data_IF_140013002947
#
_entry.id   IF_140013002947
#
_cell.length_a   1.000
_cell.length_b   1.000
_cell.length_c   1.000
_cell.angle_alpha   90.00
_cell.angle_beta   90.00
_cell.angle_gamma   90.00
#
_symmetry.space_group_name_H-M   'P 1'
#
loop_
_entity.id
_entity.type
_entity.pdbx_description
1 polymer ?
#
# COMPACT_ATOMS: atom_id res chain seq x y z
N UNK A 1 22.74 25.55 47.57
CA UNK A 1 22.85 24.28 46.26
C UNK A 1 21.79 23.83 45.92
N UNK A 2 20.79 23.73 47.07
CA UNK A 2 19.56 22.30 46.65
C UNK A 2 18.74 23.09 45.52
N UNK A 3 18.45 24.68 45.40
CA UNK A 3 17.85 25.16 44.01
C UNK A 3 18.84 25.61 43.09
N UNK A 4 19.82 25.51 43.13
CA UNK A 4 20.70 25.28 42.04
C UNK A 4 20.49 24.54 41.05
N UNK A 5 20.80 23.14 41.58
CA UNK A 5 20.59 21.67 41.31
C UNK A 5 19.55 21.51 40.41
N UNK A 6 18.19 21.97 40.90
CA UNK A 6 16.96 22.06 40.41
C UNK A 6 16.63 22.37 39.26
N UNK A 7 17.42 24.11 38.99
CA UNK A 7 17.48 24.64 38.31
C UNK A 7 17.89 24.11 36.74
N UNK A 8 19.04 23.85 37.25
CA UNK A 8 20.01 23.06 35.58
C UNK A 8 18.97 21.50 35.39
N UNK A 9 18.44 21.09 36.19
CA UNK A 9 17.63 19.86 35.67
C UNK A 9 16.63 20.21 34.88
N UNK A 10 15.69 21.01 35.47
CA UNK A 10 14.98 21.44 34.33
C UNK A 10 15.15 22.29 33.16
N UNK A 11 16.29 22.69 33.42
CA UNK A 11 16.99 23.39 31.90
C UNK A 11 17.00 22.63 30.83
N UNK A 12 18.20 21.31 31.70
CA UNK A 12 18.37 20.33 30.57
C UNK A 12 17.00 19.49 30.31
N UNK A 13 16.35 19.50 31.06
CA UNK A 13 14.79 18.17 30.54
C UNK A 13 14.25 19.30 29.11
N UNK A 14 14.24 21.00 29.60
CA UNK A 14 13.22 21.13 28.21
C UNK A 14 14.67 21.73 27.35
N UNK A 15 15.96 21.35 27.27
CA UNK A 15 16.55 21.64 26.05
C UNK A 15 16.63 19.76 25.68
N UNK A 16 16.91 18.76 26.06
CA UNK A 16 16.00 17.69 25.50
C UNK A 16 14.26 17.66 25.03
N UNK A 17 13.55 18.02 25.66
CA UNK A 17 12.45 18.09 25.10
C UNK A 17 12.77 18.80 23.72
N UNK A 18 13.12 19.81 23.93
CA UNK A 18 13.58 20.63 22.66
C UNK A 18 14.11 20.00 21.36
N UNK A 19 15.12 19.54 21.23
CA UNK A 19 15.80 18.71 20.86
C UNK A 19 15.11 17.04 20.28
N UNK A 20 14.62 17.19 20.89
CA UNK A 20 13.35 15.78 20.80
C UNK A 20 12.27 16.46 19.64
N UNK A 21 11.95 17.54 20.25
CA UNK A 21 10.62 18.09 18.94
C UNK A 21 11.25 18.35 18.18
N UNK A 22 12.21 18.79 17.96
CA UNK A 22 12.84 19.11 16.73
C UNK A 22 13.34 17.90 15.91
N UNK A 23 13.92 17.11 16.60
CA UNK A 23 13.78 15.72 15.27
C UNK A 23 12.91 15.23 15.19
N UNK A 24 11.33 14.94 16.00
CA UNK A 24 10.52 14.95 15.50
C UNK A 24 9.84 15.46 14.17
N UNK A 25 10.06 16.75 14.09
CA UNK A 25 9.42 18.00 12.87
C UNK A 25 10.59 17.83 11.82
N UNK A 26 11.69 17.69 12.02
CA UNK A 26 12.62 17.20 10.92
C UNK A 26 12.51 15.43 10.15
N UNK A 27 12.39 14.22 10.95
CA UNK A 27 11.86 13.38 10.36
C UNK A 27 10.37 13.51 9.77
N UNK A 28 9.71 14.11 10.27
CA UNK A 28 8.13 14.36 9.13
C UNK A 28 8.13 14.99 8.16
N UNK A 29 9.39 16.42 8.36
CA UNK A 29 9.51 16.96 6.99
C UNK A 29 10.60 15.91 5.57
N UNK A 30 11.14 15.29 6.57
CA UNK A 30 11.93 14.01 5.96
C UNK A 30 11.07 13.29 5.35
N UNK A 31 9.69 12.64 5.78
CA UNK A 31 9.03 11.75 5.34
C UNK A 31 8.14 12.21 4.40
N UNK A 32 7.97 13.37 4.39
CA UNK A 32 7.25 13.88 3.13
C UNK A 32 8.07 14.46 1.89
N UNK A 33 9.73 14.73 2.07
CA UNK A 33 10.18 15.35 0.93
C UNK A 33 10.36 14.11 0.10
N UNK A 34 9.92 14.64 -1.16
CA UNK A 34 10.10 13.40 -2.37
C UNK A 34 11.83 14.58 -3.23
N UNK A 35 12.73 13.43 -3.68
CA UNK A 35 13.73 14.19 -4.59
C UNK A 35 13.48 14.12 -5.85
N UNK A 36 13.89 14.77 -7.11
CA UNK A 36 13.58 14.39 -8.51
C UNK A 36 13.79 13.26 -8.97
N UNK A 37 14.84 12.25 -8.37
CA UNK A 37 14.63 10.66 -8.45
C UNK A 37 13.59 10.08 -8.12
N UNK A 38 13.09 10.15 -7.11
CA UNK A 38 11.59 9.86 -6.91
C UNK A 38 10.50 10.34 -7.28
N UNK A 39 10.32 11.74 -7.97
CA UNK A 39 9.23 12.02 -8.54
C UNK A 39 9.50 11.43 -10.03
N UNK A 40 10.90 11.06 -10.68
CA UNK A 40 10.82 10.31 -12.15
C UNK A 40 10.71 8.83 -11.85
N UNK A 41 11.00 8.63 -10.88
CA UNK A 41 10.35 7.03 -10.50
C UNK A 41 8.50 6.77 -10.04
N UNK A 42 8.00 7.75 -9.56
CA UNK A 42 6.78 7.49 -9.45
C UNK A 42 6.11 7.91 -10.61
N UNK A 43 6.88 8.65 -11.75
CA UNK A 43 5.71 8.58 -13.05
C UNK A 43 6.31 7.78 -14.01
N UNK A 44 7.31 7.03 -13.77
CA UNK A 44 7.19 5.98 -14.76
C UNK A 44 6.76 5.20 -13.93
N UNK A 45 6.16 4.88 -12.78
CA UNK A 45 5.61 3.61 -12.41
C UNK A 45 3.91 3.83 -12.69
N UNK A 46 3.81 5.11 -12.86
CA UNK A 46 2.45 5.22 -12.71
C UNK A 46 2.19 4.88 -14.30
N UNK A 47 2.80 5.67 -15.66
CA UNK A 47 2.94 5.24 -17.25
C UNK A 47 2.59 3.76 -17.10
N UNK A 48 3.66 2.86 -16.32
CA UNK A 48 3.17 1.35 -16.30
C UNK A 48 2.06 1.04 -15.64
N UNK A 49 1.23 1.61 -14.76
CA UNK A 49 0.15 1.53 -14.40
C UNK A 49 -0.72 2.07 -14.89
N UNK A 50 -0.70 2.52 -15.85
CA UNK A 50 -1.52 3.12 -17.05
C UNK A 50 -1.59 2.05 -18.09
N UNK A 51 -0.65 1.64 -18.44
CA UNK A 51 -0.28 0.80 -19.95
C UNK A 51 -0.99 -0.65 -18.98
N UNK A 52 -0.87 -1.06 -17.92
CA UNK A 52 -1.08 -2.39 -16.86
C UNK A 52 -2.74 -2.40 -16.85
N UNK A 53 -3.56 -1.33 -16.60
CA UNK A 53 -4.31 -1.07 -16.59
C UNK A 53 -5.32 -1.34 -18.09
N UNK A 54 -4.83 -0.73 -18.96
CA UNK A 54 -5.48 -0.97 -20.63
C UNK A 54 -4.96 -2.06 -20.95
N UNK A 55 -3.83 -2.63 -20.56
CA UNK A 55 -3.72 -4.15 -20.71
C UNK A 55 -5.00 -4.81 -20.02
N UNK A 56 -5.10 -5.06 -18.84
CA UNK A 56 -5.87 -5.40 -18.22
C UNK A 56 -7.61 -5.34 -18.75
N UNK A 57 -7.92 -4.15 -18.83
CA UNK A 57 -9.31 -3.85 -19.65
C UNK A 57 -9.38 -4.59 -20.77
N UNK A 58 -8.49 -4.47 -21.93
CA UNK A 58 -8.75 -5.28 -23.52
C UNK A 58 -8.06 -5.88 -23.58
N UNK A 59 -7.13 -6.49 -22.99
CA UNK A 59 -6.78 -8.24 -23.33
C UNK A 59 -7.58 -9.25 -22.30
N UNK A 60 -7.76 -8.95 -20.80
CA UNK A 60 -8.02 -9.51 -19.77
C UNK A 60 -9.43 -9.39 -19.31
N UNK A 61 -9.94 -8.49 -19.84
CA UNK A 61 -11.54 -7.85 -19.44
C UNK A 61 -12.19 -8.17 -19.88
N UNK A 62 -12.37 -9.47 -21.31
CA UNK A 62 -12.92 -10.36 -21.80
C UNK A 62 -13.01 -11.73 -21.55
N UNK A 63 -12.28 -11.93 -19.88
CA UNK A 63 -12.80 -13.17 -19.40
C UNK A 63 -13.55 -12.94 -18.22
N UNK A 64 -14.94 -12.67 -18.49
CA UNK A 64 -15.79 -13.09 -17.50
C UNK A 64 -15.86 -14.49 -16.54
N UNK A 65 -14.93 -14.38 -15.34
CA UNK A 65 -14.54 -15.76 -14.65
C UNK A 65 -16.13 -16.07 -14.18
N UNK A 66 -16.60 -15.03 -13.16
CA UNK A 66 -18.02 -15.45 -12.71
C UNK A 66 -18.88 -14.89 -13.68
N UNK A 67 -20.03 -15.87 -14.26
CA UNK A 67 -21.31 -15.44 -14.66
C UNK A 67 -22.13 -14.52 -13.55
N UNK A 68 -22.39 -15.08 -12.60
CA UNK A 68 -23.35 -14.61 -11.37
C UNK A 68 -22.55 -13.11 -11.04
N UNK A 69 -21.05 -12.26 -11.44
CA UNK A 69 -20.45 -11.31 -10.72
C UNK A 69 -19.78 -10.75 -12.56
N UNK A 70 -20.15 -10.11 -13.14
CA UNK A 70 -19.45 -9.96 -14.26
C UNK A 70 -18.80 -9.05 -14.55
N UNK A 71 -19.07 -8.05 -13.00
CA UNK A 71 -17.88 -6.75 -13.03
C UNK A 71 -17.14 -6.98 -12.18
N UNK A 72 -16.50 -8.34 -11.58
CA UNK A 72 -15.58 -8.68 -10.92
C UNK A 72 -14.40 -9.01 -11.99
N UNK A 73 -13.55 -8.08 -12.22
CA UNK A 73 -12.58 -8.04 -13.71
C UNK A 73 -11.38 -8.40 -12.97
N UNK A 74 -10.28 -8.98 -13.39
CA UNK A 74 -8.85 -9.84 -12.93
C UNK A 74 -7.92 -8.38 -13.59
N UNK A 75 -7.01 -8.00 -12.95
CA UNK A 75 -6.44 -6.73 -12.83
C UNK A 75 -5.08 -7.04 -12.54
N UNK A 76 -4.11 -6.76 -13.58
CA UNK A 76 -2.72 -6.97 -12.87
C UNK A 76 -2.19 -5.56 -13.19
N UNK A 77 -2.53 -4.76 -12.39
CA UNK A 77 -1.91 -3.42 -11.98
C UNK A 77 -1.57 -3.04 -10.75
N UNK A 78 -2.40 -3.39 -9.32
CA UNK A 78 -2.13 -2.85 -8.29
C UNK A 78 -0.48 -3.85 -7.37
N UNK A 79 0.30 -4.64 -8.27
CA UNK A 79 1.24 -5.04 -7.81
C UNK A 79 2.55 -3.78 -8.10
N UNK A 80 2.30 -2.82 -8.94
CA UNK A 80 2.86 -1.20 -8.82
C UNK A 80 3.00 -0.32 -7.87
N UNK A 81 1.74 -0.32 -7.30
CA UNK A 81 1.56 0.08 -5.83
C UNK A 81 2.13 -0.47 -4.65
N UNK A 82 2.16 -1.62 -4.85
CA UNK A 82 3.12 -1.94 -4.02
C UNK A 82 4.93 -1.80 -4.12
N UNK A 83 4.55 -1.74 -5.39
CA UNK A 83 6.42 -0.57 -5.48
C UNK A 83 6.54 0.54 -5.33
N UNK A 84 5.51 0.67 -5.22
CA UNK A 84 5.44 2.46 -5.05
C UNK A 84 5.81 2.42 -3.63
N UNK A 85 5.08 1.87 -2.86
CA UNK A 85 5.17 2.04 -0.97
C UNK A 85 6.36 1.35 -0.58
N UNK A 86 7.11 0.81 -0.94
CA UNK A 86 8.79 0.10 -0.58
C UNK A 86 9.73 1.05 -1.43
N UNK A 87 9.28 1.48 -1.95
CA UNK A 87 10.09 2.57 -2.79
C UNK A 87 10.36 4.19 -2.34
N UNK A 88 9.23 4.09 -1.88
CA UNK A 88 8.74 6.01 -1.21
C UNK A 88 8.31 5.43 -0.06
N UNK A 89 6.76 5.66 0.65
CA UNK A 89 6.53 5.40 1.79
C UNK A 89 5.05 5.15 1.92
N UNK A 90 4.28 5.26 2.97
CA UNK A 90 2.53 4.73 2.67
C UNK A 90 1.81 5.96 2.27
N UNK A 91 2.32 7.15 2.60
CA UNK A 91 1.69 8.43 2.31
C UNK A 91 1.96 8.41 0.75
N UNK A 92 2.86 8.28 0.06
CA UNK A 92 3.16 8.50 -1.30
C UNK A 92 2.66 6.92 -2.27
N UNK A 93 2.48 5.72 -1.51
CA UNK A 93 1.86 4.74 -1.76
C UNK A 93 0.31 4.83 -2.33
N UNK A 94 0.01 5.28 -1.03
CA UNK A 94 -1.51 5.92 -1.00
C UNK A 94 -1.87 7.07 -1.64
N UNK A 95 -1.36 8.33 -2.18
CA UNK A 95 -1.78 8.86 -3.06
C UNK A 95 -1.35 8.55 -4.30
N UNK A 96 -0.19 7.60 -5.09
CA UNK A 96 -0.29 6.77 -6.12
C UNK A 96 -1.31 5.94 -6.69
N UNK A 97 -1.86 5.32 -5.24
CA UNK A 97 -2.82 4.21 -5.43
C UNK A 97 -4.50 4.72 -6.04
N UNK A 98 -4.83 5.98 -4.72
CA UNK A 98 -5.65 6.97 -5.14
C UNK A 98 -5.72 7.30 -6.78
N UNK A 99 -5.23 8.16 -6.75
CA UNK A 99 -4.53 9.02 -8.28
C UNK A 99 -4.75 7.84 -9.71
N UNK A 100 -4.34 6.94 -9.33
CA UNK A 100 -3.96 5.28 -10.47
C UNK A 100 -5.55 5.21 -10.58
N UNK A 101 -6.47 5.11 -9.54
CA UNK A 101 -7.19 3.90 -9.38
C UNK A 101 -8.51 5.16 -11.07
N UNK A 102 -8.22 6.59 -10.02
CA UNK A 102 -9.60 7.55 -10.41
C UNK A 102 -8.93 8.53 -11.83
N UNK A 103 -7.82 7.58 -11.88
CA UNK A 103 -7.43 7.86 -13.33
C UNK A 103 -8.43 7.08 -14.61
N UNK A 104 -8.50 5.93 -14.14
CA UNK A 104 -9.36 5.32 -14.99
C UNK A 104 -10.96 5.36 -15.38
N UNK A 105 -11.05 6.74 -14.62
CA UNK A 105 -12.34 7.38 -15.14
C UNK A 105 -12.49 8.05 -16.64
N UNK A 106 -10.78 8.01 -16.46
CA UNK A 106 -10.92 9.24 -18.19
C UNK A 106 -11.12 7.88 -19.28
N UNK A 107 -10.37 6.83 -18.75
CA UNK A 107 -10.40 5.20 -19.85
C UNK A 107 -12.43 4.57 -19.69
N UNK A 108 -13.24 5.81 -19.43
CA UNK A 108 -14.50 5.10 -19.04
C UNK A 108 -15.35 4.31 -18.14
N UNK A 109 -14.08 4.09 -17.11
CA UNK A 109 -14.42 2.94 -15.52
C UNK A 109 -16.04 3.95 -15.19
N UNK A 110 -16.41 3.11 -14.68
CA UNK A 110 -17.95 3.63 -13.73
C UNK A 110 -17.36 3.92 -11.91
N UNK A 111 -17.79 5.22 -11.64
CA UNK A 111 -16.92 5.91 -10.31
C UNK A 111 -17.89 4.88 -9.32
N UNK A 112 -18.97 4.04 -8.89
CA UNK A 112 -19.02 3.13 -7.85
C UNK A 112 -17.97 2.10 -7.73
N UNK A 113 -17.73 1.32 -8.52
CA UNK A 113 -16.73 0.52 -8.60
C UNK A 113 -15.07 1.04 -8.70
N UNK A 114 -14.87 1.97 -9.19
CA UNK A 114 -13.75 2.75 -9.13
C UNK A 114 -13.62 3.25 -7.19
N UNK A 115 -14.62 3.52 -6.89
CA UNK A 115 -14.53 3.48 -5.24
C UNK A 115 -14.10 2.45 -4.11
N UNK A 116 -14.91 0.93 -5.03
CA UNK A 116 -14.73 -0.06 -4.22
C UNK A 116 -13.35 -0.91 -4.55
N UNK A 117 -12.91 -0.50 -5.48
CA UNK A 117 -11.35 -0.83 -6.45
C UNK A 117 -10.46 -0.19 -5.38
N UNK A 118 -10.95 1.66 -4.83
CA UNK A 118 -9.74 2.07 -4.45
C UNK A 118 -9.87 1.68 -2.91
N UNK A 119 -10.75 1.43 -2.07
CA UNK A 119 -11.17 1.16 -0.53
C UNK A 119 -10.32 -0.39 -0.89
N UNK A 120 -10.46 -1.24 -1.79
CA UNK A 120 -9.52 -2.44 -1.61
C UNK A 120 -8.18 -2.05 -1.67
N UNK A 121 -7.95 -1.99 -2.57
CA UNK A 121 -5.79 -1.48 -2.85
C UNK A 121 -5.54 -0.82 -1.85
N UNK A 122 -6.00 0.40 -1.87
CA UNK A 122 -5.79 1.20 -0.29
C UNK A 122 -5.70 0.49 0.89
N UNK A 123 -6.69 -0.30 1.14
CA UNK A 123 -6.75 -1.33 2.29
C UNK A 123 -5.72 -2.31 2.40
N UNK A 124 -5.49 -3.18 1.20
CA UNK A 124 -4.08 -3.67 1.00
C UNK A 124 -3.06 -3.13 1.33
N UNK A 125 -2.49 -1.84 0.25
CA UNK A 125 -1.40 -1.51 0.97
C UNK A 125 -1.24 -1.02 2.36
N UNK A 126 -2.34 -0.47 3.23
CA UNK A 126 -2.04 0.11 4.37
C UNK A 126 -1.79 -1.46 5.20
N UNK A 127 -2.93 -2.19 5.07
CA UNK A 127 -2.69 -3.96 5.86
C UNK A 127 -0.67 -4.33 5.35
N UNK A 128 -0.16 -4.09 4.28
CA UNK A 128 1.16 -5.00 3.72
C UNK A 128 1.99 -3.75 4.56
N UNK A 129 1.79 -2.19 4.33
CA UNK A 129 2.80 -1.38 5.10
C UNK A 129 2.47 -1.43 6.86
N UNK A 130 1.61 -1.94 7.50
CA UNK A 130 1.08 -1.92 9.07
C UNK A 130 2.28 -3.43 9.60
N UNK A 131 2.05 -4.38 8.90
CA UNK A 131 2.77 -5.44 8.87
C UNK A 131 4.07 -5.45 8.28
N UNK A 132 4.44 -5.03 7.37
CA UNK A 132 5.72 -4.78 7.37
C UNK A 132 6.67 -4.06 8.27
N UNK A 133 6.17 -2.72 8.83
CA UNK A 133 6.50 -2.21 9.70
C UNK A 133 6.67 -2.68 11.12
N UNK A 134 5.89 -3.43 11.41
CA UNK A 134 5.46 -3.76 12.64
C UNK A 134 6.97 -4.72 13.01
N UNK A 135 6.68 -5.52 11.87
CA UNK A 135 8.08 -6.88 11.23
C UNK A 135 9.57 -6.21 11.48
N UNK A 136 9.57 -4.99 11.03
CA UNK A 136 11.00 -4.26 10.80
C UNK A 136 11.15 -4.02 12.24
N UNK A 137 10.18 -3.17 12.60
CA UNK A 137 10.21 -2.60 14.05
C UNK A 137 11.00 -3.52 15.39
N UNK A 138 9.87 -4.63 14.91
CA UNK A 138 10.88 -5.55 16.25
C UNK A 138 12.13 -6.16 16.33
N UNK A 139 12.30 -6.62 14.90
CA UNK A 139 14.07 -7.10 14.85
C UNK A 139 14.96 -6.02 14.60
N UNK A 140 14.60 -5.06 14.91
CA UNK A 140 15.50 -3.44 15.08
C UNK A 140 15.65 -3.38 16.45
N UNK A 141 14.32 -3.41 17.24
CA UNK A 141 14.40 -3.33 18.89
C UNK A 141 15.17 -4.35 19.42
N UNK A 142 14.83 -5.97 18.65
CA UNK A 142 15.56 -7.04 19.21
C UNK A 142 17.09 -6.82 18.95
N UNK A 143 17.51 -6.37 17.88
CA UNK A 143 18.69 -6.02 18.07
C UNK A 143 19.62 -7.19 16.98
N UNK A 144 18.08 -7.86 16.18
CA UNK A 144 18.29 -8.70 15.25
C UNK A 144 18.44 -8.36 13.70
N UNK A 145 18.77 -7.29 13.21
CA UNK A 145 18.41 -6.38 12.17
C UNK A 145 19.03 -7.48 11.09
N UNK A 146 20.31 -8.74 11.22
CA UNK A 146 21.19 -9.34 9.87
C UNK A 146 20.24 -10.06 9.92
N UNK A 147 19.21 -10.95 11.04
CA UNK A 147 18.12 -12.08 10.37
C UNK A 147 17.35 -11.41 9.60
N UNK A 148 16.53 -9.78 10.19
CA UNK A 148 15.77 -9.67 9.28
C UNK A 148 16.21 -9.45 7.97
N UNK A 149 17.50 -8.76 7.65
CA UNK A 149 18.03 -8.47 6.24
C UNK A 149 18.31 -10.23 5.63
N UNK A 150 18.52 -11.27 6.36
CA UNK A 150 18.42 -12.42 5.82
C UNK A 150 17.13 -13.14 5.46
N UNK A 151 16.11 -12.79 6.26
CA UNK A 151 14.92 -13.13 5.64
C UNK A 151 13.84 -12.43 5.21
N UNK A 152 14.07 -11.00 4.85
CA UNK A 152 13.25 -10.51 4.10
C UNK A 152 12.55 -10.57 3.53
N UNK A 153 12.58 -11.63 2.19
CA UNK A 153 11.82 -11.78 1.07
C UNK A 153 10.75 -12.56 2.11
N UNK A 154 10.70 -13.41 3.23
CA UNK A 154 9.67 -14.24 3.85
C UNK A 154 8.78 -12.99 4.54
N UNK A 155 9.62 -12.16 4.70
CA UNK A 155 8.57 -10.98 5.63
C UNK A 155 7.84 -10.25 4.72
N UNK A 156 8.27 -10.03 3.96
CA UNK A 156 7.49 -9.60 2.48
C UNK A 156 6.29 -10.58 1.97
N UNK A 157 6.43 -11.87 2.23
CA UNK A 157 5.27 -12.52 1.71
C UNK A 157 4.47 -12.42 2.85
N UNK A 158 5.02 -12.44 4.19
CA UNK A 158 3.47 -12.83 5.18
C UNK A 158 3.07 -11.24 5.11
N UNK A 159 3.64 -10.39 4.70
CA UNK A 159 3.02 -9.15 4.52
C UNK A 159 1.80 -8.83 3.41
N UNK A 160 2.40 -9.64 2.38
CA UNK A 160 1.25 -9.43 1.34
C UNK A 160 0.13 -10.64 1.37
N UNK A 161 0.36 -11.93 2.53
CA UNK A 161 -1.09 -12.55 3.01
C UNK A 161 -1.45 -11.57 3.42
N UNK A 162 -1.27 -10.95 5.04
CA UNK A 162 -2.19 -10.05 5.42
C UNK A 162 -2.54 -8.92 4.71
N UNK A 163 -2.31 -8.31 3.80
CA UNK A 163 -2.28 -7.66 2.56
C UNK A 163 -3.78 -8.01 2.14
N UNK A 164 -3.66 -9.20 1.39
CA UNK A 164 -4.22 -9.83 0.57
C UNK A 164 -6.11 -10.30 1.45
N UNK A 165 -5.54 -10.46 2.59
CA UNK A 165 -6.68 -11.07 3.91
C UNK A 165 -7.53 -9.85 3.88
N UNK A 166 -6.70 -8.62 4.25
CA UNK A 166 -7.72 -7.33 5.26
C UNK A 166 -7.93 -6.23 3.72
N UNK A 167 -7.32 -6.73 2.45
CA UNK A 167 -8.03 -6.25 1.34
C UNK A 167 -9.65 -6.74 0.87
N UNK A 168 -8.98 -7.99 1.00
CA UNK A 168 -10.34 -8.87 0.84
C UNK A 168 -11.44 -8.69 1.61
N UNK A 169 -11.17 -8.43 3.38
CA UNK A 169 -12.42 -8.46 4.20
C UNK A 169 -12.97 -6.69 4.34
N UNK A 170 -12.01 -5.96 3.55
CA UNK A 170 -12.85 -4.47 3.37
C UNK A 170 -13.38 -4.29 2.11
N UNK A 171 -13.22 -5.34 1.14
CA UNK A 171 -14.26 -5.32 -0.06
C UNK A 171 -15.47 -6.46 0.32
N UNK A 172 -15.36 -7.37 0.99
CA UNK A 172 -16.58 -7.58 1.81
C UNK A 172 -17.08 -6.91 2.45
N UNK A 173 -16.72 -5.77 3.23
CA UNK A 173 -17.65 -5.09 4.15
C UNK A 173 -18.22 -3.68 3.66
N UNK A 174 -17.51 -3.66 2.84
CA UNK A 174 -17.65 -2.53 1.89
C UNK A 174 -19.01 -2.77 0.99
N UNK A 175 -18.70 -4.24 0.50
CA UNK A 175 -19.96 -4.06 -0.49
C UNK A 175 -21.09 -4.67 0.41
N UNK A 176 -20.84 -5.26 1.66
CA UNK A 176 -22.07 -5.77 2.49
C UNK A 176 -22.78 -4.58 2.95
N UNK A 177 -22.24 -3.18 3.31
CA UNK A 177 -22.42 -1.84 3.85
C UNK A 177 -23.24 -1.10 3.30
N UNK A 178 -22.11 -0.86 2.07
CA UNK A 178 -22.95 0.68 0.80
C UNK A 178 -22.84 0.42 -0.23
N UNK A 179 -22.00 -0.37 -1.02
CA UNK A 179 -21.26 -0.64 -2.53
C UNK A 179 -22.73 -1.30 -3.19
N UNK A 180 -23.56 -1.68 -2.77
CA UNK A 180 -24.51 -2.61 -3.41
C UNK A 180 -25.87 -1.46 -3.25
N UNK A 181 -25.95 -0.27 -2.17
CA UNK A 181 -26.77 0.29 -2.00
C UNK A 181 -26.55 1.42 -3.46
N UNK A 182 -25.59 1.65 -3.42
CA UNK A 182 -24.96 3.15 -4.29
C UNK A 182 -25.44 2.51 -5.79
N UNK A 183 -25.36 0.96 -6.46
CA UNK A 183 -25.57 0.16 -7.22
C UNK A 183 -27.54 0.55 -7.09
N UNK A 184 -28.54 0.49 -6.01
CA UNK A 184 -29.83 0.67 -5.89
C UNK A 184 -29.70 -1.02 -5.59
N UNK A 185 -29.24 -1.69 -5.19
CA UNK A 185 -29.52 -3.34 -4.86
C UNK A 185 -29.05 -3.53 -3.05
N UNK A 186 -30.20 -4.98 -2.83
CA UNK A 186 -30.01 -5.35 -1.80
C UNK A 186 -28.53 -6.46 -1.61
N UNK A 187 -27.67 -6.02 -0.55
CA UNK A 187 -26.43 -7.11 -0.41
C UNK A 187 -27.16 -8.63 -0.62
N UNK A 188 -26.32 -9.41 -1.57
CA UNK A 188 -26.70 -10.60 -1.64
C UNK A 188 -25.74 -11.80 -1.07
N UNK A 189 -25.93 -12.66 -0.04
CA UNK A 189 -24.80 -13.18 1.09
C UNK A 189 -23.84 -13.76 -0.12
N UNK A 190 -24.50 -14.67 -1.58
CA UNK A 190 -24.00 -15.57 -2.42
C UNK A 190 -22.31 -14.82 -2.99
N UNK A 191 -23.10 -13.22 -3.54
CA UNK A 191 -22.24 -12.67 -4.48
C UNK A 191 -21.00 -11.64 -3.60
N UNK A 192 -21.66 -11.25 -2.09
CA UNK A 192 -20.29 -11.09 -1.26
C UNK A 192 -19.65 -12.21 -1.24
N UNK A 193 -19.67 -13.25 -1.36
CA UNK A 193 -18.98 -14.35 -0.86
C UNK A 193 -18.03 -14.37 -1.93
N UNK A 194 -18.57 -14.55 -3.36
CA UNK A 194 -17.82 -14.58 -4.44
C UNK A 194 -17.00 -13.68 -4.56
N UNK A 195 -17.08 -11.88 -4.13
CA UNK A 195 -16.11 -10.78 -4.10
C UNK A 195 -15.33 -11.25 -3.32
N UNK A 196 -15.85 -11.53 -1.80
CA UNK A 196 -14.12 -11.79 -0.65
C UNK A 196 -13.30 -12.50 -1.70
N UNK A 197 -13.77 -13.84 -1.99
CA UNK A 197 -12.81 -15.15 -2.88
C UNK A 197 -11.95 -14.46 -3.96
N UNK A 198 -12.93 -13.68 -4.91
CA UNK A 198 -11.98 -13.31 -6.03
C UNK A 198 -11.42 -12.56 -5.82
N UNK A 199 -11.44 -11.09 -4.67
CA UNK A 199 -10.59 -10.22 -4.41
C UNK A 199 -9.40 -10.95 -3.81
N UNK A 200 -9.36 -12.40 -3.24
CA UNK A 200 -7.95 -13.29 -2.57
C UNK A 200 -7.10 -13.26 -4.04
N UNK A 201 -7.92 -13.75 -4.92
CA UNK A 201 -7.27 -14.37 -5.55
C UNK A 201 -6.74 -13.26 -6.86
N UNK A 202 -7.79 -12.26 -7.08
CA UNK A 202 -6.58 -10.73 -7.53
C UNK A 202 -5.27 -10.31 -6.95
N UNK A 203 -5.75 -10.34 -5.52
CA UNK A 203 -4.60 -10.09 -4.59
C UNK A 203 -3.27 -10.86 -4.61
N UNK A 204 -3.60 -11.98 -4.46
CA UNK A 204 -2.62 -12.84 -4.63
C UNK A 204 -2.18 -13.18 -5.84
N UNK A 205 -2.38 -12.86 -7.22
CA UNK A 205 -2.01 -12.84 -8.21
C UNK A 205 -0.68 -11.64 -8.10
N UNK A 206 -1.29 -10.08 -8.08
CA UNK A 206 -0.40 -9.14 -7.78
C UNK A 206 0.67 -9.22 -7.01
N UNK A 207 0.75 -9.94 -5.62
CA UNK A 207 1.53 -10.38 -4.53
C UNK A 207 2.40 -10.78 -5.12
N UNK A 208 2.06 -11.92 -5.71
CA UNK A 208 2.99 -12.88 -6.47
C UNK A 208 3.93 -12.70 -7.14
N UNK A 209 3.48 -11.57 -8.43
CA UNK A 209 4.31 -10.54 -9.34
C UNK A 209 5.05 -9.94 -8.73
N UNK A 210 4.57 -8.79 -7.74
CA UNK A 210 5.31 -8.25 -6.18
C UNK A 210 6.69 -9.04 -5.61
N UNK A 211 6.37 -9.76 -5.15
CA UNK A 211 7.55 -11.10 -5.04
C UNK A 211 8.05 -11.45 -5.30
N UNK A 212 7.98 -11.81 -6.87
CA UNK A 212 8.89 -11.80 -7.61
C UNK A 212 9.92 -10.86 -7.92
N UNK A 213 9.54 -9.68 -8.15
CA UNK A 213 10.71 -8.58 -8.85
C UNK A 213 10.95 -7.83 -7.19
N UNK A 214 10.37 -8.12 -6.23
CA UNK A 214 11.12 -7.41 -4.76
C UNK A 214 12.50 -7.06 -5.20
N UNK A 215 13.35 -8.31 -4.72
CA UNK A 215 14.52 -7.89 -4.73
C UNK A 215 15.18 -7.05 -5.61
N UNK A 216 14.61 -7.20 -7.12
CA UNK A 216 15.22 -6.16 -8.28
C UNK A 216 14.55 -4.75 -8.29
N UNK A 217 13.53 -4.51 -7.63
CA UNK A 217 13.24 -3.39 -6.77
C UNK A 217 13.89 -2.64 -5.38
N UNK A 218 14.11 -3.59 -4.87
CA UNK A 218 15.01 -3.27 -3.82
C UNK A 218 16.60 -2.77 -4.38
N UNK A 219 17.04 -3.38 -5.01
CA UNK A 219 18.46 -2.67 -5.95
C UNK A 219 18.37 -1.61 -6.63
N UNK A 220 17.11 -1.48 -7.13
CA UNK A 220 16.86 -0.19 -8.15
C UNK A 220 16.90 1.40 -6.96
N UNK A 221 16.21 1.01 -6.38
CA UNK A 221 15.99 1.87 -4.38
C UNK A 221 16.95 2.22 -3.93
N UNK A 222 17.70 1.44 -3.75
CA UNK A 222 19.10 1.69 -3.33
C UNK A 222 20.18 2.18 -3.90
N UNK A 223 19.91 2.31 -5.65
CA UNK A 223 20.50 3.18 -6.24
C UNK A 223 20.25 4.55 -6.60
N UNK A 224 18.80 4.84 -6.49
CA UNK A 224 18.49 5.90 -6.95
C UNK A 224 18.67 6.53 -5.21
N UNK A 225 18.88 5.95 -4.45
CA UNK A 225 18.90 7.06 -2.98
C UNK A 225 20.65 7.20 -2.72
N UNK A 226 21.77 6.72 -3.55
CA UNK A 226 22.94 7.22 -3.12
C UNK A 226 23.24 8.50 -4.81
N UNK A 227 22.43 8.44 -5.81
CA UNK A 227 23.05 9.52 -6.86
C UNK A 227 21.76 10.60 -6.71
#
# INVERSE_FOLDING_TARGET
MIAYNKKQEQDNNFELEKQTKYSKVQMLRQYFLLSTNKIALLATLLALQILLTLFSKYAMGALVLFASAPYLKLEINYWVSAVVLISTNLFWGLIFTVASVWMRLLLGSEPVGLLSLMLVDGSAIIGFAIVFYIVKKVFIHSNKLEIFIKFEILFVILSSIFATLFGSLVAYVSNATFIFELYGQKPNPAILTITFLFTIIKLVINHAIFCLIYKRVKVLVKKLSRA
#
